data_IF_879259510675
#
_entry.id   IF_879259510675
#
_cell.length_a   1.000
_cell.length_b   1.000
_cell.length_c   1.000
_cell.angle_alpha   90.00
_cell.angle_beta   90.00
_cell.angle_gamma   90.00
#
_symmetry.space_group_name_H-M   'P 1'
#
loop_
_entity.id
_entity.type
_entity.pdbx_description
1 polymer ?
#
# COMPACT_ATOMS: atom_id res chain seq x y z
N UNK A 1 -15.08 27.85 31.74
CA UNK A 1 -13.88 27.75 30.75
C UNK A 1 -13.83 29.51 29.71
N UNK A 2 -12.94 30.44 30.00
CA UNK A 2 -13.03 31.65 29.70
C UNK A 2 -12.54 31.92 27.84
N UNK A 3 -12.50 32.86 26.96
CA UNK A 3 -12.69 32.52 25.72
C UNK A 3 -11.01 32.64 25.22
N UNK A 4 -10.43 32.88 26.14
CA UNK A 4 -8.88 32.70 26.14
C UNK A 4 -8.36 31.52 26.54
N UNK A 5 -8.62 30.62 27.43
CA UNK A 5 -8.95 28.89 27.29
C UNK A 5 -8.98 28.42 26.55
N UNK A 6 -9.77 28.65 25.54
CA UNK A 6 -10.51 28.09 24.25
C UNK A 6 -9.75 28.60 23.30
N UNK A 7 -9.38 29.54 23.35
CA UNK A 7 -8.45 30.10 21.98
C UNK A 7 -7.45 29.23 22.23
N UNK A 8 -6.65 29.44 23.40
CA UNK A 8 -5.35 28.28 23.60
C UNK A 8 -5.12 26.94 23.09
N UNK A 9 -6.41 26.69 23.23
CA UNK A 9 -6.17 25.07 23.10
C UNK A 9 -6.64 25.07 21.12
N UNK A 10 -7.61 26.03 20.65
CA UNK A 10 -7.41 25.90 19.40
C UNK A 10 -6.31 26.33 18.94
N UNK A 11 -5.38 26.91 19.45
CA UNK A 11 -4.29 27.47 18.72
C UNK A 11 -3.02 25.86 18.36
N UNK A 12 -3.31 25.10 19.48
CA UNK A 12 -2.65 24.00 20.00
C UNK A 12 -2.75 23.14 19.00
N UNK A 13 -4.23 23.06 19.00
CA UNK A 13 -4.50 21.85 18.28
C UNK A 13 -4.24 22.05 16.54
N UNK A 14 -4.68 23.53 15.95
CA UNK A 14 -3.73 23.56 14.95
C UNK A 14 -2.33 23.74 14.44
N UNK A 15 -1.57 23.54 15.65
CA UNK A 15 0.04 23.66 15.08
C UNK A 15 -0.16 22.09 15.49
N UNK A 16 -0.25 21.17 15.86
CA UNK A 16 -0.39 19.80 16.27
C UNK A 16 -0.91 19.11 14.67
N UNK A 17 -1.59 20.06 14.18
CA UNK A 17 -2.13 19.32 12.41
C UNK A 17 -1.43 19.34 12.08
N UNK A 18 -0.86 20.67 11.76
CA UNK A 18 0.32 21.23 10.83
C UNK A 18 1.44 20.32 10.92
N UNK A 19 2.03 20.18 11.95
CA UNK A 19 3.19 19.10 12.43
C UNK A 19 2.77 17.80 11.83
N UNK A 20 1.66 17.08 11.89
CA UNK A 20 1.43 15.67 11.53
C UNK A 20 0.69 15.85 10.02
N UNK A 21 0.93 16.85 9.51
CA UNK A 21 0.08 17.07 7.63
C UNK A 21 1.67 16.99 7.05
N UNK A 22 2.99 17.72 7.64
CA UNK A 22 4.29 17.83 7.39
C UNK A 22 5.26 16.66 7.66
N UNK A 23 4.55 16.11 8.55
CA UNK A 23 5.17 14.59 8.75
C UNK A 23 4.71 13.36 8.24
N UNK A 24 3.53 13.51 7.58
CA UNK A 24 3.07 12.71 7.00
C UNK A 24 3.24 13.38 5.09
N UNK A 25 3.63 14.15 4.92
CA UNK A 25 4.30 14.38 3.70
C UNK A 25 5.14 14.52 3.39
N UNK A 26 6.34 14.18 4.79
CA UNK A 26 7.78 13.61 4.73
C UNK A 26 8.07 12.15 4.57
N UNK A 27 6.51 11.57 4.96
CA UNK A 27 6.81 9.81 5.29
C UNK A 27 6.82 9.56 3.40
N UNK A 28 5.83 10.30 2.77
CA UNK A 28 5.58 10.01 1.40
C UNK A 28 6.19 10.30 0.70
N UNK A 29 7.18 11.25 1.04
CA UNK A 29 8.55 11.54 -0.44
C UNK A 29 9.69 10.30 0.33
N UNK A 30 9.74 10.41 1.12
CA UNK A 30 10.47 8.89 1.44
C UNK A 30 10.26 7.57 1.15
N UNK A 31 8.84 7.16 0.96
CA UNK A 31 8.06 5.99 0.91
C UNK A 31 8.94 6.23 -1.43
N UNK A 32 8.04 7.14 -1.50
CA UNK A 32 9.24 7.45 -3.15
C UNK A 32 10.14 7.32 -3.55
N UNK A 33 11.19 8.04 -2.57
CA UNK A 33 12.20 7.81 -2.70
C UNK A 33 12.98 6.23 -2.39
N UNK A 34 12.41 5.39 -2.21
CA UNK A 34 12.46 3.74 -1.11
C UNK A 34 12.29 3.46 -2.69
N UNK A 35 11.08 3.65 -3.72
CA UNK A 35 10.61 2.83 -4.28
C UNK A 35 11.71 3.45 -5.54
N UNK A 36 12.11 4.20 -5.92
CA UNK A 36 12.67 5.41 -6.51
C UNK A 36 14.06 4.12 -6.88
N UNK A 37 14.61 3.70 -5.52
CA UNK A 37 15.89 2.78 -5.65
C UNK A 37 15.33 1.75 -5.79
N UNK A 38 14.58 1.47 -5.17
CA UNK A 38 14.16 -0.21 -5.47
C UNK A 38 13.81 -0.90 -7.09
N UNK A 39 13.48 0.28 -7.77
CA UNK A 39 13.11 0.39 -9.59
C UNK A 39 14.40 -0.05 -10.05
N UNK A 40 15.80 1.11 -9.73
CA UNK A 40 17.20 0.74 -10.27
C UNK A 40 17.66 -0.04 -10.06
N UNK A 41 17.41 -0.90 -8.86
CA UNK A 41 18.19 -2.03 -8.12
C UNK A 41 17.39 -3.27 -8.99
N UNK A 42 16.51 -3.38 -8.66
CA UNK A 42 15.63 -4.52 -9.60
C UNK A 42 15.88 -4.75 -10.68
N UNK A 43 16.38 -3.40 -11.75
CA UNK A 43 16.82 -3.77 -13.17
C UNK A 43 17.38 -4.48 -13.40
N UNK A 44 18.71 -5.10 -12.27
CA UNK A 44 19.70 -5.49 -12.26
C UNK A 44 19.36 -7.33 -11.49
N UNK A 45 19.06 -6.89 -10.33
CA UNK A 45 18.63 -7.81 -9.45
C UNK A 45 17.27 -7.27 -8.83
N UNK A 46 16.07 -8.20 -8.99
CA UNK A 46 14.89 -8.32 -7.47
C UNK A 46 15.13 -8.50 -6.47
N UNK A 47 16.01 -9.78 -6.27
CA UNK A 47 15.61 -9.94 -4.73
C UNK A 47 16.67 -9.11 -3.53
N UNK A 48 17.96 -8.73 -4.37
CA UNK A 48 18.28 -6.85 -3.87
C UNK A 48 17.43 -5.77 -3.83
N UNK A 49 16.75 -5.61 -4.67
CA UNK A 49 16.10 -4.96 -4.25
C UNK A 49 14.90 -5.09 -3.34
N UNK A 50 14.24 -5.99 -3.43
CA UNK A 50 13.57 -6.89 -2.45
C UNK A 50 14.00 -6.76 -0.39
N UNK A 51 15.50 -7.24 -0.84
CA UNK A 51 16.53 -6.99 0.68
C UNK A 51 16.64 -5.01 0.86
N UNK A 52 16.91 -4.57 0.06
CA UNK A 52 16.79 -3.15 0.28
C UNK A 52 15.45 -2.49 0.50
N UNK A 53 14.20 -2.92 -0.28
CA UNK A 53 13.11 -2.45 0.19
C UNK A 53 12.63 -2.78 2.02
N UNK A 54 12.53 -4.20 2.36
CA UNK A 54 12.42 -4.65 3.92
C UNK A 54 13.32 -4.17 4.67
N UNK A 55 14.60 -3.37 4.61
CA UNK A 55 15.14 -2.66 5.41
C UNK A 55 14.86 -1.05 5.72
N UNK A 56 14.91 -0.66 4.23
CA UNK A 56 14.00 1.15 4.38
C UNK A 56 12.35 0.76 4.79
N UNK A 57 11.93 0.31 4.48
CA UNK A 57 10.81 -0.16 5.23
C UNK A 57 10.77 -0.46 6.94
N UNK A 58 11.42 -1.24 7.30
CA UNK A 58 11.91 -1.80 8.66
C UNK A 58 12.55 -0.10 9.32
N UNK A 59 13.04 0.52 9.11
CA UNK A 59 13.69 1.82 9.01
C UNK A 59 12.49 3.16 9.25
N UNK A 60 12.02 3.28 8.17
CA UNK A 60 10.82 4.16 8.32
C UNK A 60 9.97 3.69 9.46
N UNK A 61 9.52 2.33 9.41
CA UNK A 61 8.44 1.86 10.92
C UNK A 61 8.95 2.53 12.00
N UNK A 62 10.10 2.04 12.29
CA UNK A 62 10.56 2.15 13.58
C UNK A 62 11.19 3.85 14.21
N UNK A 63 11.42 4.21 13.21
CA UNK A 63 11.78 5.31 13.24
C UNK A 63 11.03 6.57 13.33
N UNK A 64 9.96 6.86 12.19
CA UNK A 64 9.49 7.86 11.34
C UNK A 64 8.34 8.38 12.27
N UNK A 65 7.94 9.53 12.92
CA UNK A 65 7.19 10.25 13.32
C UNK A 65 5.89 9.83 13.07
N UNK A 66 5.58 9.73 11.89
CA UNK A 66 4.64 9.29 10.95
C UNK A 66 3.94 7.65 10.74
N UNK A 67 5.12 6.81 11.40
CA UNK A 67 4.92 5.68 11.22
C UNK A 67 3.12 5.07 11.78
N UNK A 68 2.91 4.02 10.99
CA UNK A 68 1.67 3.51 12.12
C UNK A 68 1.75 2.56 12.73
N UNK A 69 2.75 2.45 13.67
CA UNK A 69 3.24 1.54 14.67
C UNK A 69 2.39 2.81 15.60
N UNK A 70 1.51 1.56 16.55
CA UNK A 70 0.78 2.44 17.84
C UNK A 70 2.57 2.68 18.74
N UNK A 71 2.39 3.55 19.44
CA UNK A 71 3.27 3.87 20.75
C UNK A 71 3.87 2.87 21.14
N UNK A 72 2.49 2.30 21.82
CA UNK A 72 3.16 0.93 22.61
C UNK A 72 3.80 -0.16 21.64
N UNK A 73 3.94 -0.27 20.57
CA UNK A 73 4.47 -1.00 19.81
C UNK A 73 5.46 -0.87 19.14
N UNK A 74 6.34 0.28 19.08
CA UNK A 74 7.35 1.01 18.68
C UNK A 74 8.08 0.59 19.64
N UNK A 75 8.59 0.27 21.14
CA UNK A 75 9.45 0.06 21.93
C UNK A 75 10.04 -1.87 21.57
N UNK A 76 9.05 -2.65 20.65
CA UNK A 76 8.93 -4.26 20.96
C UNK A 76 9.20 -4.33 19.12
N UNK A 77 8.88 -3.21 18.06
CA UNK A 77 9.07 -3.88 16.73
C UNK A 77 10.99 -4.12 16.67
N UNK A 78 10.59 -5.22 16.00
CA UNK A 78 11.89 -6.12 15.48
C UNK A 78 12.09 -5.98 13.94
N UNK A 79 10.67 -5.62 13.59
CA UNK A 79 10.57 -5.64 12.10
C UNK A 79 9.27 -6.48 11.34
N UNK A 80 9.44 -6.11 10.15
CA UNK A 80 8.05 -5.97 9.26
C UNK A 80 8.19 -7.81 9.22
N UNK A 81 7.26 -8.57 9.56
CA UNK A 81 7.67 -10.11 8.93
C UNK A 81 7.11 -10.63 7.60
N UNK A 82 7.93 -9.97 6.76
CA UNK A 82 8.42 -10.23 5.15
C UNK A 82 8.89 -11.53 4.96
N UNK A 83 8.14 -12.14 4.10
CA UNK A 83 8.72 -13.30 3.53
C UNK A 83 10.13 -13.28 2.47
N UNK A 84 10.94 -14.25 2.11
CA UNK A 84 12.35 -14.32 1.61
C UNK A 84 11.57 -13.71 0.15
N UNK A 85 12.55 -13.56 -0.77
CA UNK A 85 12.50 -13.32 -1.92
C UNK A 85 12.16 -14.78 -2.89
N UNK A 86 10.73 -14.77 -3.54
CA UNK A 86 10.55 -15.75 -4.32
C UNK A 86 10.06 -15.08 -5.88
N UNK A 87 11.44 -15.15 -7.39
CA UNK A 87 11.28 -14.99 -8.45
C UNK A 87 10.14 -15.48 -9.39
N UNK A 88 9.12 -16.77 -8.57
CA UNK A 88 7.93 -17.12 -9.30
C UNK A 88 6.80 -16.02 -9.22
N UNK A 89 6.99 -14.87 -8.09
CA UNK A 89 5.78 -14.24 -7.90
C UNK A 89 5.96 -13.14 -8.66
N UNK A 90 6.97 -12.76 -9.27
CA UNK A 90 7.62 -11.67 -9.96
C UNK A 90 6.42 -11.87 -11.22
N UNK A 91 5.81 -10.83 -12.05
CA UNK A 91 5.28 -10.66 -13.30
C UNK A 91 5.45 -8.86 -13.74
N UNK A 92 5.69 -9.00 -15.29
CA UNK A 92 5.14 -8.36 -16.09
C UNK A 92 3.88 -8.57 -16.65
N UNK A 93 2.66 -7.25 -16.72
CA UNK A 93 1.40 -7.94 -17.12
C UNK A 93 1.19 -6.80 -18.06
N UNK A 94 0.18 -6.97 -19.61
CA UNK A 94 -0.50 -6.23 -19.84
C UNK A 94 -1.97 -5.99 -19.06
N UNK A 95 -2.24 -4.59 -18.85
CA UNK A 95 -3.33 -4.20 -18.32
C UNK A 95 -4.45 -4.30 -19.90
N UNK A 96 -5.59 -4.94 -19.30
CA UNK A 96 -6.78 -5.39 -20.46
C UNK A 96 -7.33 -4.15 -19.94
N UNK A 97 -7.93 -3.70 -20.68
CA UNK A 97 -9.09 -2.84 -20.76
C UNK A 97 -10.59 -2.70 -20.47
N UNK A 98 -11.32 -2.29 -18.93
CA UNK A 98 -12.45 -2.73 -18.81
C UNK A 98 -13.06 -2.40 -19.63
N UNK A 99 -14.35 -3.36 -20.14
CA UNK A 99 -15.44 -3.27 -21.01
C UNK A 99 -16.80 -2.02 -20.74
N UNK A 100 -16.83 -1.74 -19.68
CA UNK A 100 -17.97 -1.19 -18.68
C UNK A 100 -17.50 -0.39 -17.71
N UNK A 101 -17.68 0.63 -17.22
CA UNK A 101 -17.31 1.71 -16.18
C UNK A 101 -18.08 1.55 -14.98
N UNK A 102 -16.54 1.16 -14.63
CA UNK A 102 -17.48 1.04 -13.01
C UNK A 102 -16.22 1.92 -12.07
N UNK A 103 -17.48 2.13 -10.70
CA UNK A 103 -16.97 3.37 -9.52
C UNK A 103 -16.96 2.38 -7.96
N UNK A 104 -15.56 2.37 -7.83
CA UNK A 104 -15.76 1.83 -6.23
C UNK A 104 -15.83 3.50 -5.56
N UNK A 105 -16.74 3.87 -4.33
CA UNK A 105 -16.24 5.04 -3.52
C UNK A 105 -15.89 4.44 -2.03
N UNK A 106 -14.90 4.49 -1.31
CA UNK A 106 -14.48 4.41 -0.43
C UNK A 106 -14.44 5.35 0.57
N UNK A 107 -15.60 4.97 1.80
CA UNK A 107 -15.41 6.23 3.04
C UNK A 107 -13.71 5.77 4.00
N UNK A 108 -13.31 6.74 3.21
CA UNK A 108 -12.32 6.87 4.95
C UNK A 108 -12.61 8.05 5.81
N UNK A 109 -12.30 7.50 7.22
CA UNK A 109 -12.49 8.43 7.93
C UNK A 109 -12.11 9.51 8.16
N UNK A 110 -10.90 9.96 7.62
CA UNK A 110 -9.73 10.73 7.46
C UNK A 110 -10.06 11.84 6.11
N UNK A 111 -10.31 11.69 5.37
CA UNK A 111 -9.97 12.20 3.58
C UNK A 111 -11.74 12.01 3.36
N UNK A 112 -12.70 11.58 3.62
CA UNK A 112 -14.15 11.63 3.71
C UNK A 112 -14.17 10.27 2.22
N UNK A 113 -15.45 10.34 1.45
CA UNK A 113 -15.37 9.76 0.34
C UNK A 113 -14.08 9.87 -0.56
N UNK A 114 -13.17 8.88 -0.87
CA UNK A 114 -12.37 8.97 -1.84
C UNK A 114 -12.94 8.17 -2.98
N UNK A 115 -13.08 8.22 -4.37
CA UNK A 115 -13.43 7.52 -5.12
C UNK A 115 -12.43 7.00 -6.49
N UNK A 116 -12.66 5.99 -7.07
CA UNK A 116 -12.00 5.07 -7.45
C UNK A 116 -12.86 4.35 -9.35
N UNK A 117 -11.98 4.51 -10.05
CA UNK A 117 -12.34 4.14 -11.27
C UNK A 117 -11.76 2.81 -11.51
N UNK A 118 -12.21 1.29 -12.43
CA UNK A 118 -12.06 0.64 -12.87
C UNK A 118 -11.32 0.86 -14.18
N UNK A 119 -10.09 0.61 -14.10
CA UNK A 119 -9.05 1.24 -15.45
C UNK A 119 -9.29 -0.63 -16.87
N UNK A 120 -9.33 -1.11 -15.52
CA UNK A 120 -9.46 -2.64 -16.34
C UNK A 120 -9.03 -3.53 -15.71
N UNK A 121 -8.23 -4.53 -16.04
CA UNK A 121 -8.11 -5.88 -15.33
C UNK A 121 -6.61 -6.82 -15.75
N UNK A 122 -5.65 -7.66 -14.84
CA UNK A 122 -4.27 -8.15 -15.07
C UNK A 122 -5.00 -9.88 -14.99
N UNK A 123 -4.36 -10.68 -15.87
CA UNK A 123 -4.46 -11.87 -15.29
C UNK A 123 -3.24 -12.57 -14.95
N UNK A 124 -2.80 -12.73 -13.32
CA UNK A 124 -1.73 -13.25 -12.97
C UNK A 124 -1.67 -14.67 -13.22
N UNK A 125 -0.76 -15.56 -13.88
CA UNK A 125 -0.80 -16.39 -14.29
C UNK A 125 -1.36 -18.04 -12.96
N UNK A 126 -1.56 -18.74 -13.44
CA UNK A 126 -2.30 -19.94 -11.92
C UNK A 126 -2.87 -18.91 -11.11
N UNK A 127 -3.34 -17.90 -10.93
CA UNK A 127 -3.54 -17.43 -9.55
C UNK A 127 -4.81 -16.89 -9.70
N UNK A 128 -5.18 -16.03 -11.09
CA UNK A 128 -5.95 -15.82 -11.43
C UNK A 128 -6.75 -13.78 -11.91
N UNK A 129 -7.13 -13.07 -11.58
CA UNK A 129 -7.76 -11.99 -12.29
C UNK A 129 -7.63 -10.90 -10.94
N UNK A 130 -6.91 -9.86 -11.10
CA UNK A 130 -7.27 -8.52 -10.49
C UNK A 130 -7.44 -7.35 -11.20
N UNK A 131 -8.50 -6.57 -10.12
CA UNK A 131 -8.78 -5.16 -11.05
C UNK A 131 -8.02 -4.52 -10.66
N UNK A 132 -8.21 -3.61 -11.83
CA UNK A 132 -6.90 -2.17 -11.74
C UNK A 132 -7.63 -0.90 -11.63
N UNK A 133 -7.47 -0.32 -10.72
CA UNK A 133 -8.15 0.81 -10.04
C UNK A 133 -7.03 2.37 -10.59
N UNK A 134 -7.82 2.98 -11.11
CA UNK A 134 -7.32 4.43 -11.03
C UNK A 134 -8.36 5.22 -9.46
N UNK A 135 -7.46 6.16 -8.96
CA UNK A 135 -7.95 6.92 -8.21
C UNK A 135 -8.31 8.41 -8.61
N UNK A 136 -10.05 8.33 -8.43
CA UNK A 136 -10.34 9.62 -9.34
C UNK A 136 -10.64 10.92 -8.35
N UNK A 137 -9.51 11.12 -8.18
CA UNK A 137 -9.69 12.52 -7.30
C UNK A 137 -8.27 13.50 -7.61
N UNK A 138 -8.10 14.37 -7.03
CA UNK A 138 -7.04 15.13 -7.09
C UNK A 138 -5.34 14.50 -7.09
N UNK A 139 -4.57 14.55 -8.11
CA UNK A 139 -2.88 13.96 -8.11
C UNK A 139 -3.08 12.58 -9.06
N UNK A 140 -4.59 11.78 -8.89
CA UNK A 140 -4.66 10.28 -9.88
C UNK A 140 -3.54 9.21 -8.74
N UNK A 141 -3.50 8.28 -9.72
CA UNK A 141 -2.98 7.23 -9.32
C UNK A 141 -3.58 6.11 -9.61
N UNK A 142 -2.41 5.08 -9.98
CA UNK A 142 -2.75 3.40 -10.05
C UNK A 142 -3.07 2.74 -8.44
N UNK A 143 -4.20 2.02 -8.44
CA UNK A 143 -3.93 0.85 -7.38
C UNK A 143 -4.32 -0.16 -7.64
N UNK A 144 -3.88 -1.42 -6.97
CA UNK A 144 -4.28 -2.67 -7.17
C UNK A 144 -4.20 -3.36 -6.04
N UNK A 145 -5.02 -3.25 -4.79
CA UNK A 145 -4.53 -3.76 -3.60
C UNK A 145 -5.02 -5.67 -3.93
N UNK A 146 -4.88 -6.75 -3.41
CA UNK A 146 -4.84 -8.15 -2.97
C UNK A 146 -4.79 -8.45 -2.00
N UNK A 147 -6.28 -9.51 -2.28
CA UNK A 147 -6.65 -10.50 -1.00
C UNK A 147 -6.17 -11.83 -1.51
N UNK A 148 -5.70 -12.81 -0.86
CA UNK A 148 -5.52 -14.16 -1.13
C UNK A 148 -6.19 -15.19 -0.67
N UNK A 149 -5.69 -16.43 -0.21
CA UNK A 149 -6.59 -17.48 0.42
C UNK A 149 -6.05 -17.92 1.28
N UNK A 150 -4.87 -17.06 2.26
CA UNK A 150 -4.16 -16.84 3.18
C UNK A 150 -5.07 -15.78 4.54
N UNK A 151 -5.56 -15.05 4.01
CA UNK A 151 -6.51 -13.66 4.30
C UNK A 151 -6.90 -14.23 5.86
N UNK A 152 -6.61 -13.53 6.77
CA UNK A 152 -7.75 -14.08 8.19
C UNK A 152 -7.33 -15.32 8.58
N UNK A 153 -6.21 -15.40 8.16
CA UNK A 153 -5.52 -17.02 9.10
C UNK A 153 -4.45 -16.85 10.08
N UNK A 154 -4.52 -17.42 10.95
CA UNK A 154 -3.26 -17.08 11.55
C UNK A 154 -2.33 -17.73 10.76
N UNK A 155 -0.48 -16.64 11.39
CA UNK A 155 0.30 -16.27 10.46
C UNK A 155 -0.16 -16.33 8.98
N UNK A 156 -1.31 -16.22 8.47
CA UNK A 156 -1.41 -15.97 7.16
C UNK A 156 -1.20 -13.96 6.70
N UNK A 157 -2.12 -13.52 6.12
CA UNK A 157 -2.04 -12.49 5.54
C UNK A 157 -2.83 -11.44 6.19
N UNK A 158 -2.99 -10.26 5.90
CA UNK A 158 -4.26 -9.23 6.71
C UNK A 158 -5.71 -9.78 6.06
N UNK A 159 -6.45 -10.29 6.79
CA UNK A 159 -7.40 -10.11 6.31
C UNK A 159 -8.50 -9.28 5.20
N UNK A 160 -7.73 -8.06 5.91
CA UNK A 160 -8.65 -6.73 4.45
C UNK A 160 -7.78 -6.61 3.35
N UNK A 161 -6.61 -7.76 3.27
CA UNK A 161 -6.28 -7.70 1.96
C UNK A 161 -4.22 -6.82 2.15
N UNK A 162 -3.69 -6.97 0.92
CA UNK A 162 -2.17 -6.48 1.02
C UNK A 162 -2.59 -5.62 -0.54
N UNK A 163 -1.11 -4.37 -0.35
CA UNK A 163 -1.21 -3.79 -1.56
C UNK A 163 -0.08 -4.16 -2.19
N UNK A 164 -0.35 -4.40 -3.55
CA UNK A 164 0.84 -4.70 -4.45
C UNK A 164 1.10 -3.90 -5.18
N UNK A 165 0.10 -2.35 -5.72
CA UNK A 165 0.73 -1.42 -6.47
C UNK A 165 -0.16 -0.71 -5.90
N UNK A 166 0.79 0.59 -5.10
CA UNK A 166 -0.14 2.07 -5.22
C UNK A 166 0.76 2.83 -5.42
N UNK A 167 0.57 3.54 -6.39
CA UNK A 167 1.36 4.61 -7.11
C UNK A 167 1.14 6.33 -6.46
N UNK A 168 -0.36 6.23 -5.50
CA UNK A 168 -0.64 7.50 -4.61
C UNK A 168 0.36 7.36 -3.85
N UNK A 169 0.77 6.57 -3.38
CA UNK A 169 1.88 6.46 -2.61
C UNK A 169 3.76 6.41 -3.07
N UNK A 170 3.35 5.96 -4.24
CA UNK A 170 4.57 6.05 -4.73
C UNK A 170 5.23 4.49 -4.52
N UNK A 171 3.80 3.39 -4.39
CA UNK A 171 4.94 2.09 -3.97
C UNK A 171 4.13 1.48 -5.38
N UNK A 172 5.27 1.29 -6.70
CA UNK A 172 5.20 0.88 -7.66
C UNK A 172 6.72 0.53 -8.38
N UNK A 173 6.65 -0.61 -9.10
CA UNK A 173 7.86 -1.51 -9.54
C UNK A 173 8.35 -1.56 -11.12
N UNK A 174 7.35 -0.39 -11.49
CA UNK A 174 7.60 -0.06 -12.68
C UNK A 174 5.91 -0.38 -13.68
N UNK A 175 6.20 0.38 -14.55
CA UNK A 175 4.79 1.16 -15.32
C UNK A 175 5.00 1.70 -16.47
N UNK A 176 4.93 0.20 -17.40
CA UNK A 176 5.33 0.77 -19.16
C UNK A 176 3.52 0.82 -19.90
N UNK A 177 3.60 2.06 -20.60
CA UNK A 177 2.61 2.31 -22.07
C UNK A 177 3.58 2.84 -23.17
N UNK A 178 3.38 1.61 -24.11
CA UNK A 178 4.00 1.84 -25.36
C UNK A 178 2.67 1.63 -26.19
N UNK A 179 2.80 2.90 -27.41
CA UNK A 179 1.21 2.76 -28.21
C UNK A 179 0.07 2.58 -27.41
N UNK A 180 -0.96 1.51 -27.38
CA UNK A 180 -2.62 1.38 -27.31
C UNK A 180 -2.03 0.17 -26.37
N UNK A 181 -0.77 -0.23 -25.41
CA UNK A 181 -0.38 -1.25 -24.54
C UNK A 181 -0.08 -0.30 -23.64
N UNK A 182 -0.65 -0.73 -22.15
CA UNK A 182 -0.03 -0.57 -21.13
C UNK A 182 0.22 -1.75 -20.25
N UNK A 183 1.37 -1.79 -19.41
CA UNK A 183 2.09 -3.31 -18.63
C UNK A 183 2.39 -2.65 -16.77
N UNK A 184 2.10 -3.43 -16.09
CA UNK A 184 2.15 -3.39 -15.03
C UNK A 184 3.55 -4.22 -14.47
N UNK A 185 4.52 -4.15 -13.66
CA UNK A 185 5.26 -4.86 -12.62
C UNK A 185 4.50 -5.31 -11.66
N UNK A 186 4.03 -6.66 -11.22
CA UNK A 186 3.52 -6.99 -10.40
C UNK A 186 3.84 -7.98 -9.57
N UNK A 187 4.52 -7.66 -8.73
CA UNK A 187 5.50 -8.27 -7.37
C UNK A 187 5.10 -8.52 -6.45
N UNK A 188 4.95 -9.42 -6.15
CA UNK A 188 4.05 -9.90 -5.08
C UNK A 188 5.05 -10.13 -3.65
N UNK A 189 6.32 -10.29 -3.71
CA UNK A 189 6.75 -10.05 -2.59
C UNK A 189 7.18 -9.10 -2.24
N UNK A 190 6.59 -7.61 -2.81
CA UNK A 190 6.65 -6.39 -2.55
C UNK A 190 5.40 -6.06 -1.84
N UNK A 191 4.16 -6.99 -1.52
CA UNK A 191 2.84 -6.70 -1.24
C UNK A 191 2.65 -6.55 0.23
N UNK A 192 2.64 -4.91 0.72
CA UNK A 192 2.27 -5.13 1.90
C UNK A 192 1.67 -4.15 2.38
N UNK A 193 1.22 -4.71 3.95
CA UNK A 193 -0.21 -4.44 4.32
C UNK A 193 -0.48 -2.80 4.63
N UNK A 194 -1.94 -2.46 4.35
CA UNK A 194 -2.25 -1.19 4.55
C UNK A 194 -1.64 -0.67 6.20
N UNK A 195 -1.89 0.57 6.18
CA UNK A 195 -1.50 1.69 7.46
C UNK A 195 -2.76 0.27 9.06
N UNK A 196 -4.05 0.53 8.20
CA UNK A 196 -5.18 -0.22 9.15
C UNK A 196 -4.82 -1.30 9.96
N UNK A 197 -3.73 -2.31 9.61
CA UNK A 197 -3.20 -3.35 9.95
C UNK A 197 -2.97 -3.51 11.27
N UNK A 198 -2.21 -2.33 11.33
CA UNK A 198 -0.83 -1.89 12.77
C UNK A 198 -2.17 -0.98 13.70
N UNK A 199 -2.63 0.08 12.95
CA UNK A 199 -3.32 0.91 14.10
C UNK A 199 -4.42 1.19 13.08
N UNK A 200 -5.96 0.69 13.89
CA UNK A 200 -7.14 0.73 13.69
C UNK A 200 -7.81 1.88 13.60
N UNK A 201 -7.09 2.96 13.78
CA UNK A 201 -7.67 4.81 13.36
C UNK A 201 -7.55 5.10 12.33
N UNK A 202 -6.82 4.00 11.23
CA UNK A 202 -6.73 4.33 9.75
C UNK A 202 -7.71 3.60 8.93
N UNK A 203 -8.45 4.38 8.44
CA UNK A 203 -9.65 3.98 7.33
C UNK A 203 -8.75 4.18 5.80
N UNK A 204 -8.40 2.57 5.28
CA UNK A 204 -7.97 2.28 4.24
C UNK A 204 -8.80 1.72 3.59
N UNK A 205 -8.46 2.14 1.60
CA UNK A 205 -9.14 1.12 0.79
C UNK A 205 -8.66 -0.20 1.23
N UNK A 206 -9.89 -0.99 1.17
CA UNK A 206 -9.21 -2.91 1.39
C UNK A 206 -9.60 -3.45 0.10
N UNK A 207 -9.06 -4.40 -0.60
CA UNK A 207 -9.26 -5.53 -1.76
C UNK A 207 -11.04 -5.97 -1.75
N UNK A 208 -11.42 -5.52 -2.70
CA UNK A 208 -12.53 -6.03 -2.94
C UNK A 208 -12.97 -7.59 -3.59
N UNK A 209 -13.83 -7.71 -4.17
CA UNK A 209 -14.36 -9.10 -5.08
C UNK A 209 -13.07 -9.36 -6.12
N UNK A 210 -13.34 -8.53 -7.48
CA UNK A 210 -12.37 -8.41 -7.92
C UNK A 210 -10.68 -8.57 -7.55
N UNK A 211 -10.74 -7.89 -6.67
CA UNK A 211 -9.41 -8.16 -6.00
C UNK A 211 -8.53 -9.76 -5.02
N UNK A 212 -9.66 -10.51 -5.32
CA UNK A 212 -9.66 -11.80 -4.49
C UNK A 212 -9.20 -12.65 -5.21
N UNK A 213 -7.86 -13.20 -4.56
CA UNK A 213 -7.62 -14.51 -5.78
C UNK A 213 -7.63 -15.88 -4.70
N UNK A 214 -8.54 -16.93 -5.16
CA UNK A 214 -8.83 -18.22 -4.63
C UNK A 214 -7.43 -18.99 -4.06
N UNK A 215 -6.16 -18.53 -4.56
CA UNK A 215 -4.57 -19.63 -3.99
C UNK A 215 -4.15 -18.70 -3.18
N UNK A 216 -3.60 -19.24 -2.48
CA UNK A 216 -2.15 -18.67 -1.61
C UNK A 216 -1.22 -17.96 -1.81
N UNK A 217 -0.85 -17.13 -1.31
CA UNK A 217 0.30 -16.22 -1.55
C UNK A 217 1.36 -15.96 -1.13
N UNK A 218 2.20 -17.15 -0.86
CA UNK A 218 2.59 -17.19 -0.12
C UNK A 218 4.00 -16.30 0.59
N UNK A 219 3.91 -15.05 -0.33
CA UNK A 219 5.08 -14.09 -0.16
C UNK A 219 4.46 -12.81 -0.17
N UNK A 220 5.54 -12.33 -0.14
CA UNK A 220 5.28 -10.67 0.77
C UNK A 220 5.14 -10.24 2.48
N UNK A 221 4.30 -9.19 2.75
CA UNK A 221 3.91 -9.25 4.26
C UNK A 221 3.11 -9.92 4.75
N UNK A 222 3.36 -10.55 6.17
CA UNK A 222 2.68 -11.27 6.58
C UNK A 222 1.82 -10.61 7.81
N UNK A 223 0.72 -11.35 8.71
CA UNK A 223 0.34 -10.44 9.34
C UNK A 223 0.26 -11.44 10.57
N UNK A 224 1.08 -11.28 11.67
CA UNK A 224 1.31 -12.00 12.89
C UNK A 224 -0.08 -12.44 13.73
N UNK A 225 -1.12 -11.86 13.82
CA UNK A 225 -2.10 -12.25 14.48
C UNK A 225 -3.61 -11.08 14.60
N UNK A 226 -4.26 -12.06 14.82
CA UNK A 226 -5.09 -11.52 15.57
C UNK A 226 -5.31 -12.50 16.92
#
# INVERSE_FOLDING_TARGET
MTDAEQATTGTGRLAARAVTAVQTADWRRRVFALYASVRRIAAHDPAEAHAYWVSGRNDLFSSHPASPLLDADRGRFTGLPVTPYDPEWRFELPVRPATEAERMDVDTGTDGVVPFELLGTVRIPFAGTLDVWRLASYGGGLFVPVKDALAGRAGGTYGGGRYLLDTIKGADLGLDADGDEASLVLDFNFAYNPSCAYDPAWACPLAQAGNTLPVEVPVGERYPGA
#
